data_IF_403825972472
#
_entry.id   IF_403825972472
#
_cell.length_a   1.000
_cell.length_b   1.000
_cell.length_c   1.000
_cell.angle_alpha   90.00
_cell.angle_beta   90.00
_cell.angle_gamma   90.00
#
_symmetry.space_group_name_H-M   'P 1'
#
loop_
_entity.id
_entity.type
_entity.pdbx_description
1 polymer ?
#
# COMPACT_ATOMS: atom_id res chain seq x y z
N UNK A 1 -7.69 8.14 7.38
CA UNK A 1 -9.35 8.86 7.42
C UNK A 1 -8.95 9.93 8.82
N UNK A 2 -9.41 10.41 9.06
CA UNK A 2 -9.58 11.75 10.10
C UNK A 2 -10.92 11.00 11.67
N UNK A 3 -10.71 10.61 12.68
CA UNK A 3 -11.73 10.43 13.65
C UNK A 3 -11.40 10.81 14.81
N UNK A 4 -12.32 11.83 15.47
CA UNK A 4 -12.07 12.28 17.04
C UNK A 4 -10.69 12.96 17.32
N UNK A 5 -10.60 14.05 15.92
CA UNK A 5 -9.77 14.69 16.01
C UNK A 5 -8.33 14.56 15.89
N UNK A 6 -8.34 13.01 15.17
CA UNK A 6 -7.25 12.44 14.83
C UNK A 6 -6.53 11.84 13.85
N UNK A 7 -5.13 11.46 13.14
CA UNK A 7 -5.63 10.95 11.59
C UNK A 7 -5.21 9.93 12.29
N UNK A 8 -5.63 8.98 11.52
CA UNK A 8 -5.44 7.35 11.76
C UNK A 8 -4.90 6.97 10.56
N UNK A 9 -3.57 7.47 10.49
CA UNK A 9 -2.70 6.48 9.25
C UNK A 9 -1.91 5.58 10.01
N UNK A 10 -2.35 4.42 10.13
CA UNK A 10 -1.54 3.28 10.60
C UNK A 10 -0.64 2.80 10.04
N UNK A 11 0.08 3.24 8.50
CA UNK A 11 0.62 2.67 7.51
C UNK A 11 1.61 3.77 6.77
N UNK A 12 2.28 3.96 5.55
CA UNK A 12 2.96 4.59 4.85
C UNK A 12 3.29 3.42 3.69
N UNK A 13 2.78 3.56 2.07
CA UNK A 13 3.35 2.78 1.19
C UNK A 13 4.37 3.93 0.58
N UNK A 14 5.79 3.16 0.10
CA UNK A 14 6.70 3.46 -0.81
C UNK A 14 6.16 2.37 -1.79
N UNK A 15 6.07 2.94 -2.98
CA UNK A 15 6.01 2.50 -4.25
C UNK A 15 6.75 3.38 -5.41
N UNK A 16 8.04 2.31 -5.75
CA UNK A 16 8.77 2.53 -6.52
C UNK A 16 8.49 1.94 -8.10
N UNK A 17 8.71 2.87 -9.14
CA UNK A 17 8.46 2.16 -10.65
C UNK A 17 9.68 1.74 -11.08
N UNK A 18 9.87 0.46 -11.50
CA UNK A 18 10.64 0.17 -11.88
C UNK A 18 10.59 -0.28 -13.49
N UNK A 19 9.65 0.79 -14.34
CA UNK A 19 9.81 0.96 -15.05
C UNK A 19 9.13 2.59 -15.32
N UNK A 20 9.65 3.14 -16.62
CA UNK A 20 8.29 4.46 -16.95
C UNK A 20 6.76 3.82 -16.78
N UNK A 21 6.03 5.41 -16.51
CA UNK A 21 4.63 5.22 -15.79
C UNK A 21 4.09 6.72 -17.13
N UNK A 22 3.65 6.32 -17.73
CA UNK A 22 3.35 7.40 -18.31
C UNK A 22 1.78 7.13 -19.05
N UNK A 23 0.99 8.33 -19.40
CA UNK A 23 -0.43 8.23 -19.83
C UNK A 23 -0.75 6.97 -20.65
N UNK A 24 -1.85 6.44 -20.12
CA UNK A 24 -2.37 4.85 -20.51
C UNK A 24 -1.63 3.85 -19.97
N UNK A 25 -0.65 3.81 -19.03
CA UNK A 25 -0.10 2.57 -18.59
C UNK A 25 -0.94 2.39 -17.07
N UNK A 26 -1.71 2.83 -16.62
CA UNK A 26 -2.46 3.02 -15.83
C UNK A 26 -2.00 3.13 -14.47
N UNK A 27 -1.31 4.07 -14.07
CA UNK A 27 -0.23 4.55 -12.88
C UNK A 27 -1.37 4.37 -11.97
N UNK A 28 -0.67 5.06 -11.25
CA UNK A 28 -1.07 5.10 -9.16
C UNK A 28 -1.67 6.27 -9.13
N UNK A 29 -3.24 6.62 -8.71
CA UNK A 29 -3.78 7.10 -8.75
C UNK A 29 -4.50 7.49 -7.14
N UNK A 30 -4.22 8.67 -7.31
CA UNK A 30 -4.12 9.66 -5.16
C UNK A 30 -5.58 10.73 -5.31
N UNK A 31 -6.13 10.95 -4.65
CA UNK A 31 -6.53 12.10 -4.13
C UNK A 31 -6.44 12.77 -3.21
N UNK A 32 -5.41 14.09 -3.36
CA UNK A 32 -4.58 14.61 -2.35
C UNK A 32 -5.41 15.15 -0.99
N UNK A 33 -4.88 15.10 0.05
CA UNK A 33 -5.74 14.93 1.07
C UNK A 33 -7.01 14.26 1.88
N UNK A 34 -7.17 13.52 1.04
CA UNK A 34 -8.63 12.65 1.22
C UNK A 34 -8.09 11.70 2.45
N UNK A 35 -6.56 11.53 3.23
CA UNK A 35 -6.67 10.76 4.29
C UNK A 35 -6.90 11.71 5.86
N UNK A 36 -7.51 13.39 5.61
CA UNK A 36 -8.57 14.05 5.95
C UNK A 36 -9.70 14.31 6.30
N UNK A 37 -10.24 13.26 5.36
CA UNK A 37 -11.19 13.07 5.33
C UNK A 37 -12.35 12.45 6.57
N UNK A 38 -13.40 12.48 7.21
CA UNK A 38 -14.15 12.20 8.27
C UNK A 38 -15.68 11.89 7.31
N UNK A 39 -15.94 11.68 6.04
CA UNK A 39 -17.17 11.40 5.19
C UNK A 39 -16.68 10.30 3.62
N UNK A 40 -17.52 10.12 3.31
CA UNK A 40 -17.39 9.05 2.35
C UNK A 40 -17.16 10.12 1.13
N UNK A 41 -16.15 9.38 0.73
CA UNK A 41 -16.61 10.24 -1.39
C UNK A 41 -17.73 10.12 -2.21
N UNK A 42 -18.28 11.08 -2.47
CA UNK A 42 -19.26 10.88 -3.33
C UNK A 42 -19.20 10.00 -4.18
N UNK A 43 -18.39 9.63 -5.13
CA UNK A 43 -18.32 8.45 -6.16
C UNK A 43 -18.01 7.16 -5.57
N UNK A 44 -17.76 6.88 -4.29
CA UNK A 44 -17.49 6.38 -3.39
C UNK A 44 -18.26 4.82 -4.09
N UNK A 45 -19.80 4.68 -4.25
CA UNK A 45 -20.51 3.37 -4.43
C UNK A 45 -20.31 3.08 -5.97
N UNK A 46 -19.95 4.04 -6.84
CA UNK A 46 -19.68 3.63 -8.24
C UNK A 46 -18.67 3.23 -8.51
N UNK A 47 -17.41 3.49 -7.90
CA UNK A 47 -16.14 2.75 -8.24
C UNK A 47 -15.44 2.43 -6.81
N UNK A 48 -16.54 1.71 -6.06
CA UNK A 48 -15.66 0.63 -4.61
C UNK A 48 -15.38 -0.70 -6.20
N UNK A 49 -14.40 -1.47 -5.48
CA UNK A 49 -14.13 -2.48 -5.92
C UNK A 49 -15.18 -4.03 -6.23
N UNK A 50 -15.01 -4.33 -7.55
CA UNK A 50 -16.07 -5.14 -8.13
C UNK A 50 -15.42 -6.54 -8.28
N UNK A 51 -15.91 -7.52 -8.76
CA UNK A 51 -15.36 -8.81 -8.94
C UNK A 51 -14.71 -8.60 -10.60
N UNK A 52 -15.38 -7.73 -11.46
CA UNK A 52 -14.93 -7.84 -12.64
C UNK A 52 -13.46 -6.56 -13.19
N UNK A 53 -13.35 -6.41 -11.68
CA UNK A 53 -12.12 -5.41 -11.94
C UNK A 53 -12.84 -3.63 -11.67
N UNK A 54 -11.89 -2.98 -10.67
CA UNK A 54 -12.35 -1.03 -10.99
C UNK A 54 -11.51 -0.42 -11.59
N UNK A 55 -11.59 0.75 -11.83
CA UNK A 55 -10.78 1.67 -12.17
C UNK A 55 -11.42 2.76 -11.20
N UNK A 56 -10.20 3.68 -10.78
CA UNK A 56 -10.59 4.77 -9.94
C UNK A 56 -10.54 6.53 -10.93
N UNK A 57 -9.80 6.03 -12.30
CA UNK A 57 -10.17 6.98 -13.39
C UNK A 57 -11.51 8.04 -12.85
N UNK A 58 -11.59 9.10 -13.39
CA UNK A 58 -12.67 10.02 -13.77
C UNK A 58 -13.06 10.57 -11.73
N UNK A 59 -12.69 9.61 -11.02
CA UNK A 59 -13.38 10.06 -9.60
C UNK A 59 -12.93 11.51 -9.51
N UNK A 60 -14.00 12.65 -8.74
CA UNK A 60 -13.46 13.99 -8.35
C UNK A 60 -12.64 13.52 -7.80
N UNK A 61 -11.57 14.79 -8.17
CA UNK A 61 -10.20 15.14 -7.41
C UNK A 61 -9.25 13.82 -7.10
N UNK A 62 -9.14 12.92 -8.02
CA UNK A 62 -8.39 12.14 -8.09
C UNK A 62 -7.29 12.23 -9.43
N UNK A 63 -5.87 12.32 -9.03
CA UNK A 63 -4.58 12.61 -9.91
C UNK A 63 -3.84 11.63 -10.15
N UNK A 64 -4.04 11.29 -11.55
CA UNK A 64 -2.60 9.89 -11.93
C UNK A 64 -1.09 10.53 -11.48
N UNK A 65 -0.58 9.41 -11.25
CA UNK A 65 0.97 9.67 -10.64
C UNK A 65 1.58 9.19 -12.13
N UNK A 66 1.93 10.23 -12.70
CA UNK A 66 3.49 9.67 -14.16
C UNK A 66 4.74 9.64 -13.13
N UNK A 67 5.57 8.09 -13.49
CA UNK A 67 7.11 8.11 -12.77
C UNK A 67 7.59 7.59 -13.92
N UNK A 68 9.01 8.62 -13.53
CA UNK A 68 10.02 7.32 -14.75
C UNK A 68 10.84 5.98 -13.68
N UNK A 69 11.30 5.34 -14.59
CA UNK A 69 12.10 4.38 -13.53
C UNK A 69 13.15 4.82 -12.75
N UNK A 70 12.82 3.59 -11.49
CA UNK A 70 13.79 4.89 -10.62
C UNK A 70 13.18 5.66 -9.33
N UNK A 71 11.67 6.24 -10.14
CA UNK A 71 11.27 6.83 -9.42
C UNK A 71 10.39 6.58 -8.22
N UNK A 72 10.16 7.69 -6.28
CA UNK A 72 9.43 6.63 -6.16
C UNK A 72 8.43 7.76 -5.32
N UNK A 73 6.86 6.96 -5.17
CA UNK A 73 6.35 7.65 -4.58
C UNK A 73 5.57 7.36 -2.58
N UNK A 74 5.64 8.52 -1.67
CA UNK A 74 5.14 8.06 -0.60
C UNK A 74 4.07 8.99 -0.02
N UNK A 75 3.19 7.91 0.11
CA UNK A 75 1.96 8.14 0.72
C UNK A 75 1.61 7.57 1.81
N UNK A 76 0.62 8.09 2.94
CA UNK A 76 -0.03 7.12 4.10
C UNK A 76 -0.84 6.29 3.59
N UNK A 77 -0.94 5.25 3.98
CA UNK A 77 -2.68 4.12 3.18
C UNK A 77 -3.41 4.39 3.35
N UNK A 78 -4.18 5.41 4.52
CA UNK A 78 -5.08 6.49 4.89
C UNK A 78 -5.95 6.88 4.15
N UNK A 79 -4.81 7.71 2.81
CA UNK A 79 -5.37 8.47 1.02
C UNK A 79 -6.20 7.45 0.46
N UNK A 80 -6.93 7.81 -0.08
CA UNK A 80 -7.81 7.39 -1.26
C UNK A 80 -7.27 7.14 -2.52
N UNK A 81 -6.89 5.86 -2.87
CA UNK A 81 -5.53 5.39 -3.63
C UNK A 81 -6.49 4.54 -4.65
N UNK A 82 -5.89 4.37 -5.58
CA UNK A 82 -6.15 2.99 -6.83
C UNK A 82 -5.24 3.04 -7.87
N UNK A 83 -5.47 2.43 -8.68
CA UNK A 83 -4.76 2.49 -10.43
C UNK A 83 -5.87 2.98 -11.58
N UNK A 84 -5.03 3.41 -12.58
CA UNK A 84 -5.78 4.07 -13.86
C UNK A 84 -5.89 2.51 -14.74
N UNK A 85 -6.63 2.51 -15.29
CA UNK A 85 -6.61 1.71 -16.37
C UNK A 85 -5.81 2.02 -17.15
N UNK A 86 -4.74 0.60 -17.46
CA UNK A 86 -4.07 0.22 -18.63
C UNK A 86 -4.58 0.22 -19.98
N UNK A 87 -4.25 1.02 -20.70
CA UNK A 87 -4.63 1.05 -22.09
C UNK A 87 -3.51 0.35 -22.98
N UNK A 88 -2.03 0.52 -22.85
CA UNK A 88 -1.04 0.89 -23.65
C UNK A 88 -0.53 -1.02 -23.48
N UNK A 89 -0.09 -1.66 -24.35
CA UNK A 89 0.70 -2.69 -24.18
C UNK A 89 1.77 -3.04 -23.78
N UNK A 90 1.87 -4.41 -22.60
CA UNK A 90 2.99 -4.74 -21.82
C UNK A 90 2.41 -4.80 -20.40
N UNK A 91 3.56 -4.28 -20.12
CA UNK A 91 3.09 -4.67 -18.43
C UNK A 91 3.45 -3.19 -17.57
N UNK A 92 3.07 -2.74 -16.43
CA UNK A 92 3.24 -1.65 -15.54
C UNK A 92 3.63 -2.50 -14.57
N UNK A 93 5.63 -2.28 -13.88
CA UNK A 93 6.58 -2.69 -13.09
C UNK A 93 6.35 -1.80 -11.85
N UNK A 94 6.33 -2.48 -10.62
CA UNK A 94 6.23 -1.35 -9.22
C UNK A 94 6.54 -2.53 -8.28
N UNK A 95 7.73 -2.22 -7.04
CA UNK A 95 7.74 -2.63 -6.32
C UNK A 95 7.12 -1.81 -5.19
N UNK A 96 6.04 -2.50 -4.33
CA UNK A 96 5.31 -1.49 -3.14
C UNK A 96 5.93 -2.14 -1.53
N UNK A 97 6.59 -1.62 -1.14
CA UNK A 97 6.87 -1.38 0.43
C UNK A 97 5.98 -0.49 1.31
N UNK A 98 5.21 -1.50 2.31
CA UNK A 98 4.66 -1.14 3.20
C UNK A 98 5.14 -0.89 5.11
N UNK A 99 5.29 0.12 5.00
CA UNK A 99 5.46 0.18 6.50
C UNK A 99 4.38 0.73 7.90
N UNK A 100 4.47 0.03 8.31
CA UNK A 100 3.58 -0.02 9.29
C UNK A 100 3.84 -0.31 11.19
N UNK A 101 3.21 0.02 11.76
CA UNK A 101 3.70 -0.03 13.38
C UNK A 101 4.51 -1.31 13.77
N UNK A 102 5.24 -1.59 14.41
CA UNK A 102 5.95 -2.78 14.88
C UNK A 102 5.17 -4.28 15.45
N UNK A 103 3.75 -3.87 15.73
CA UNK A 103 3.01 -5.21 16.05
C UNK A 103 2.20 -5.61 15.02
N UNK A 104 1.94 -4.88 13.81
CA UNK A 104 1.39 -5.22 12.54
C UNK A 104 2.01 -6.23 12.03
N UNK A 105 1.18 -7.49 12.18
CA UNK A 105 1.48 -8.59 11.39
C UNK A 105 1.35 -8.76 9.61
N UNK A 106 2.09 -9.51 9.13
CA UNK A 106 1.74 -9.83 7.14
C UNK A 106 0.40 -10.76 7.22
N UNK A 107 -0.27 -9.88 6.23
CA UNK A 107 -1.62 -10.40 5.78
C UNK A 107 -1.79 -12.01 5.89
N UNK A 108 -1.06 -12.70 4.89
CA UNK A 108 -0.90 -13.82 4.71
C UNK A 108 -0.10 -14.78 5.91
N UNK A 109 0.56 -14.54 6.99
CA UNK A 109 1.34 -15.14 7.76
C UNK A 109 2.56 -15.44 7.13
N UNK A 110 3.25 -14.57 6.60
CA UNK A 110 4.76 -15.14 5.83
C UNK A 110 5.62 -14.52 6.78
N UNK A 111 6.55 -15.30 6.93
CA UNK A 111 7.78 -14.82 8.15
C UNK A 111 9.02 -15.13 6.82
N UNK A 112 10.13 -13.66 7.00
CA UNK A 112 11.16 -14.21 6.97
C UNK A 112 11.74 -15.17 7.17
N UNK A 113 12.64 -15.82 6.41
CA UNK A 113 13.07 -16.93 6.17
C UNK A 113 14.55 -16.62 6.89
N UNK A 114 15.25 -17.41 7.43
CA UNK A 114 16.26 -17.28 8.29
C UNK A 114 17.55 -16.84 7.21
N UNK A 115 17.69 -17.38 5.75
CA UNK A 115 18.71 -16.67 4.92
C UNK A 115 18.49 -15.54 4.89
N UNK A 116 17.26 -15.13 4.92
CA UNK A 116 16.97 -13.16 4.36
C UNK A 116 17.41 -12.86 5.67
N UNK A 117 17.34 -12.90 7.21
CA UNK A 117 17.60 -12.51 8.38
C UNK A 117 18.64 -13.19 8.27
N UNK A 118 19.54 -13.87 8.33
CA UNK A 118 21.14 -14.27 8.26
C UNK A 118 21.89 -12.78 8.09
N UNK A 119 21.40 -12.24 6.36
CA UNK A 119 22.05 -10.67 5.44
C UNK A 119 21.25 -10.23 6.17
N UNK A 120 20.79 -9.91 6.89
CA UNK A 120 20.38 -8.01 7.49
C UNK A 120 21.54 -7.77 7.95
N UNK A 121 21.71 -6.05 8.00
CA UNK A 121 22.34 -5.79 9.05
C UNK A 121 20.97 -5.48 10.22
N UNK A 122 22.00 -5.34 11.46
CA UNK A 122 20.99 -5.25 13.34
C UNK A 122 19.73 -3.88 12.53
N UNK A 123 20.40 -3.32 11.77
CA UNK A 123 18.91 -1.57 11.97
C UNK A 123 18.20 -2.68 10.50
N UNK A 124 18.30 -3.14 9.75
CA UNK A 124 17.09 -3.95 8.79
C UNK A 124 16.94 -4.87 9.05
N UNK A 125 17.37 -5.63 10.57
CA UNK A 125 15.96 -6.63 10.68
C UNK A 125 15.53 -6.30 11.88
N UNK A 126 15.75 -5.11 12.65
CA UNK A 126 14.37 -4.11 13.53
C UNK A 126 13.51 -3.77 12.17
N UNK A 127 13.65 -3.69 11.11
CA UNK A 127 12.41 -3.14 10.17
C UNK A 127 11.94 -4.10 9.84
N UNK A 128 12.35 -5.44 9.43
CA UNK A 128 11.67 -6.83 8.64
C UNK A 128 10.86 -7.93 9.71
N UNK A 129 11.52 -7.68 11.16
CA UNK A 129 11.31 -8.72 11.76
C UNK A 129 11.48 -7.69 13.12
N UNK A 130 10.55 -6.57 13.69
CA UNK A 130 10.74 -6.03 14.70
C UNK A 130 10.28 -6.46 16.16
N UNK A 131 10.04 -7.71 15.97
CA UNK A 131 8.85 -8.36 17.03
C UNK A 131 9.91 -9.75 16.75
N UNK A 132 10.23 -10.37 18.31
CA UNK A 132 10.33 -12.05 18.46
C UNK A 132 8.83 -12.70 18.37
N UNK A 133 9.11 -13.59 17.90
CA UNK A 133 7.33 -14.41 18.22
C UNK A 133 7.34 -15.05 19.31
N UNK A 134 6.58 -15.13 20.20
CA UNK A 134 6.38 -15.78 21.53
C UNK A 134 5.85 -16.96 20.97
N UNK A 135 6.76 -18.21 20.83
CA UNK A 135 5.89 -19.46 20.73
C UNK A 135 5.06 -20.12 22.02
N UNK A 136 3.83 -19.76 21.76
CA UNK A 136 2.54 -19.89 22.07
C UNK A 136 2.64 -21.44 22.12
N UNK A 137 2.14 -22.31 23.00
CA UNK A 137 1.73 -23.66 23.05
C UNK A 137 0.41 -23.81 22.70
N UNK A 138 -0.21 -24.64 21.92
CA UNK A 138 -1.87 -24.62 22.09
C UNK A 138 -2.65 -24.94 23.27
N UNK A 139 -3.35 -23.96 23.86
CA UNK A 139 -3.91 -23.82 25.56
C UNK A 139 -4.94 -25.55 25.16
N UNK A 140 -5.36 -25.98 24.20
CA UNK A 140 -6.12 -27.17 24.24
C UNK A 140 -5.17 -28.26 24.51
N UNK A 141 -4.93 -29.06 25.03
CA UNK A 141 -5.10 -30.43 25.42
C UNK A 141 -6.42 -31.53 25.22
N UNK A 142 -6.02 -32.21 23.86
CA UNK A 142 -7.28 -33.46 23.31
C UNK A 142 -7.38 -33.98 24.31
#
# INVERSE_FOLDING_TARGET
RFHGGRFMCGQVNALIALTDIGPGDGGTMLIPGSHKSNFLHPDFAEHRMKPEGATVEGIEGAIEVHMQAGDAILFVDGLSHGSARRANEGERRICVFRYGPSWGNFRHGYAPSAELLARLTPERRKIVQPLELLLRHPQVEG
#
